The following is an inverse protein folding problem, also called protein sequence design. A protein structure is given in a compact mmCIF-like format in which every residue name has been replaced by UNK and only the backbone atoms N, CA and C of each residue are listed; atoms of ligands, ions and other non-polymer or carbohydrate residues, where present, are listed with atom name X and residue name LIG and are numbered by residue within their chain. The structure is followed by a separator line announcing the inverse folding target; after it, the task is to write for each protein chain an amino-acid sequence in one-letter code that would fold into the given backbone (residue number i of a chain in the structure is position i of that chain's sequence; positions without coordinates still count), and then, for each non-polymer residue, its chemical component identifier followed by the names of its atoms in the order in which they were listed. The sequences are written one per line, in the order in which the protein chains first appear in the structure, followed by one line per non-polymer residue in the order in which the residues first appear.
data_IF_706972634780
#
_entry.id   IF_706972634780
#
_cell.length_a   1.000
_cell.length_b   1.000
_cell.length_c   1.000
_cell.angle_alpha   90.00
_cell.angle_beta   90.00
_cell.angle_gamma   90.00
#
_symmetry.space_group_name_H-M   'P 1'
#
loop_
_entity.id
_entity.type
_entity.pdbx_description
1 polymer ?
#
# COMPACT_ATOMS: atom_id res chain seq x y z
N UNK A 1 14.44 -2.46 -1.54
CA UNK A 1 14.45 -2.75 -0.69
C UNK A 1 13.57 -3.32 0.29
N UNK A 2 13.46 -4.28 1.04
CA UNK A 2 12.66 -5.54 0.97
C UNK A 2 11.68 -4.98 2.76
N UNK A 3 11.99 -3.61 3.19
CA UNK A 3 10.85 -3.21 3.71
C UNK A 3 11.49 -1.65 3.88
N UNK A 4 10.70 -0.96 4.63
CA UNK A 4 11.36 0.39 5.78
C UNK A 4 10.94 0.73 6.75
N UNK A 5 11.78 0.49 7.75
CA UNK A 5 11.01 0.94 8.78
C UNK A 5 10.94 2.54 9.24
N UNK A 6 9.69 2.96 9.55
CA UNK A 6 9.10 4.47 9.83
C UNK A 6 9.96 4.96 11.02
N UNK A 7 9.98 6.27 11.43
CA UNK A 7 10.32 7.01 12.41
C UNK A 7 9.68 6.43 13.93
N UNK A 8 8.22 5.88 13.68
CA UNK A 8 7.26 5.51 14.74
C UNK A 8 7.57 3.88 14.54
N UNK A 9 8.67 3.45 14.28
CA UNK A 9 8.98 1.88 14.18
C UNK A 9 8.44 1.25 13.58
N UNK A 10 7.26 1.51 12.96
CA UNK A 10 6.34 0.80 11.83
C UNK A 10 6.91 0.15 10.55
N UNK A 11 6.35 -0.77 10.14
CA UNK A 11 7.66 -1.56 8.85
C UNK A 11 6.63 -1.40 7.77
N UNK A 12 7.16 -0.94 6.38
CA UNK A 12 6.54 -0.58 5.28
C UNK A 12 6.74 -2.07 4.16
N UNK A 13 6.37 -3.00 4.39
CA UNK A 13 7.06 -4.23 3.03
C UNK A 13 7.84 -4.04 2.44
N UNK A 14 7.31 -3.05 1.66
CA UNK A 14 8.15 -3.07 0.34
C UNK A 14 8.19 -1.58 -0.23
N UNK A 15 9.15 -1.32 -0.51
CA UNK A 15 9.80 0.02 -1.70
C UNK A 15 10.76 -0.25 -2.65
N UNK A 16 10.40 -0.39 -3.96
CA UNK A 16 10.84 -1.16 -4.74
C UNK A 16 11.70 0.50 -5.98
N UNK A 17 13.00 0.63 -6.35
CA UNK A 17 13.47 1.83 -7.29
C UNK A 17 12.57 1.70 -8.43
N UNK A 18 11.86 0.45 -9.27
CA UNK A 18 10.91 0.62 -9.77
C UNK A 18 9.92 1.02 -9.75
N UNK A 19 9.42 1.29 -8.52
CA UNK A 19 7.65 1.68 -8.35
C UNK A 19 7.82 3.29 -7.92
N UNK A 20 8.71 4.19 -7.88
CA UNK A 20 9.03 5.55 -7.72
C UNK A 20 9.05 5.85 -6.49
N UNK A 21 7.86 6.79 -5.77
CA UNK A 21 7.80 6.67 -4.47
C UNK A 21 6.72 6.04 -3.98
N UNK A 22 6.19 4.63 -4.61
CA UNK A 22 5.10 3.56 -3.95
C UNK A 22 5.51 3.21 -3.12
N UNK A 23 5.16 3.05 -1.51
CA UNK A 23 5.32 2.10 -0.94
C UNK A 23 3.86 0.73 -1.03
N UNK A 24 4.59 -0.39 -0.71
CA UNK A 24 3.23 -1.94 -0.57
C UNK A 24 3.52 -2.13 0.81
N UNK A 25 2.33 -2.18 1.06
CA UNK A 25 1.96 -2.92 2.34
C UNK A 25 1.10 -4.30 1.42
N UNK A 26 1.32 -5.22 2.24
CA UNK A 26 0.75 -6.67 2.08
C UNK A 26 0.01 -6.41 3.42
N UNK A 27 -1.52 -6.39 3.29
CA UNK A 27 -2.83 -7.26 4.23
C UNK A 27 -3.62 -8.03 4.07
N UNK A 28 -3.94 -8.62 5.05
CA UNK A 28 -4.91 -9.98 4.81
C UNK A 28 -6.22 -9.12 5.29
N UNK A 29 -7.25 -8.23 4.51
CA UNK A 29 -7.94 -7.69 4.41
C UNK A 29 -9.68 -7.89 3.51
N UNK A 30 -10.46 -7.80 4.78
CA UNK A 30 -11.90 -7.82 4.12
C UNK A 30 -12.69 -7.33 4.23
N UNK A 31 -13.69 -6.57 3.93
CA UNK A 31 -14.32 -5.40 3.37
C UNK A 31 -14.58 -4.45 4.76
N UNK A 32 -14.30 -3.34 4.69
CA UNK A 32 -14.47 -2.53 5.65
C UNK A 32 -14.03 -2.06 6.64
N UNK A 33 -12.41 -1.94 6.81
CA UNK A 33 -11.22 -1.99 7.81
C UNK A 33 -10.26 -1.79 7.08
N UNK A 34 -9.78 -1.67 5.67
CA UNK A 34 -8.69 -1.34 5.38
C UNK A 34 -7.84 0.08 5.37
N UNK A 35 -8.84 0.80 5.21
CA UNK A 35 -8.15 2.39 5.66
C UNK A 35 -7.83 2.63 6.95
N UNK A 36 -7.92 1.64 7.83
CA UNK A 36 -7.39 1.51 9.18
C UNK A 36 -5.99 1.20 9.22
N UNK A 37 -5.71 0.09 7.78
CA UNK A 37 -4.56 -0.38 8.20
C UNK A 37 -3.34 0.08 7.30
N UNK A 38 -3.96 1.28 6.62
CA UNK A 38 -3.35 2.08 5.81
C UNK A 38 -2.70 3.25 6.74
N UNK A 39 -2.43 3.41 7.78
CA UNK A 39 -1.82 4.47 8.52
C UNK A 39 -0.67 4.64 8.52
N UNK A 40 0.18 3.18 8.61
CA UNK A 40 1.88 3.52 8.63
C UNK A 40 1.55 4.19 7.27
N UNK A 41 1.42 3.86 6.11
CA UNK A 41 1.80 3.97 4.12
C UNK A 41 1.16 5.26 4.77
N UNK A 42 0.32 5.87 5.05
CA UNK A 42 -0.38 7.07 4.68
C UNK A 42 0.55 8.36 5.43
N UNK A 43 1.02 7.80 6.58
CA UNK A 43 2.46 9.15 7.53
C UNK A 43 3.75 8.98 6.95
N UNK A 44 3.78 8.15 5.95
CA UNK A 44 5.06 8.37 5.27
C UNK A 44 5.26 9.11 4.03
N UNK A 45 6.44 9.67 3.62
CA UNK A 45 6.19 10.37 2.26
C UNK A 45 6.39 9.62 1.27
N UNK A 46 6.13 8.41 0.98
CA UNK A 46 5.28 7.65 -0.03
C UNK A 46 3.75 7.82 -0.53
N UNK A 47 3.74 7.68 -1.91
CA UNK A 47 2.42 7.23 -2.57
C UNK A 47 2.00 5.08 -2.03
N UNK A 48 0.84 5.47 -0.90
CA UNK A 48 0.59 3.67 -0.77
C UNK A 48 -0.12 3.09 -1.44
N UNK A 49 0.44 1.85 -1.60
CA UNK A 49 -0.67 0.97 -1.83
C UNK A 49 -0.99 -0.54 -1.12
N UNK A 50 -2.06 -0.58 -0.44
CA UNK A 50 -2.53 -1.83 0.36
C UNK A 50 -2.63 -3.25 -0.74
N UNK A 51 -1.97 -4.19 -0.70
CA UNK A 51 -1.70 -5.32 -1.65
C UNK A 51 -3.05 -5.63 -0.45
N UNK A 52 -4.04 -5.67 -1.04
CA UNK A 52 -5.29 -6.85 -0.13
C UNK A 52 -5.60 -7.88 -0.83
N UNK A 53 -6.58 -8.82 -0.15
CA UNK A 53 -7.34 -9.89 -0.85
C UNK A 53 -8.23 -10.03 -1.40
N UNK A 54 -9.15 -8.73 -1.20
CA UNK A 54 -10.68 -8.37 -2.23
C UNK A 54 -10.72 -7.06 -2.42
N UNK A 55 -10.20 -6.50 -2.06
CA UNK A 55 -10.91 -4.75 -1.66
C UNK A 55 -9.93 -4.45 -2.82
N UNK A 56 -10.75 -3.48 -3.62
CA UNK A 56 -10.65 -2.54 -4.53
C UNK A 56 -11.15 -1.32 -4.46
N UNK A 57 -10.59 -0.10 -4.17
CA UNK A 57 -10.52 0.83 -3.71
C UNK A 57 -9.59 2.03 -3.68
N UNK A 58 -9.60 2.95 -4.97
CA UNK A 58 -8.88 3.70 -5.29
C UNK A 58 -9.08 4.71 -5.57
N UNK A 59 -10.62 5.44 -4.79
CA UNK A 59 -11.10 6.74 -4.49
C UNK A 59 -10.50 7.54 -3.32
N UNK A 60 -9.29 7.15 -3.21
CA UNK A 60 -8.60 8.08 -2.22
C UNK A 60 -8.22 9.35 -3.22
N UNK A 61 -8.13 10.54 -2.96
CA UNK A 61 -8.30 12.04 -3.61
C UNK A 61 -7.55 12.60 -3.36
N UNK A 62 -6.53 12.40 -1.89
CA UNK A 62 -5.42 13.25 -1.48
C UNK A 62 -4.24 12.86 -2.24
N UNK A 63 -2.86 13.41 -2.05
CA UNK A 63 -1.72 13.06 -2.95
C UNK A 63 -0.98 12.32 -1.69
N UNK A 64 -1.51 12.02 -0.84
CA UNK A 64 -0.67 10.67 0.31
C UNK A 64 -1.95 9.61 0.72
N UNK A 65 -3.48 9.38 0.19
CA UNK A 65 -4.49 8.63 0.58
C UNK A 65 -3.71 7.39 -0.32
N UNK A 66 -3.46 6.26 0.83
CA UNK A 66 -3.36 4.98 -0.10
C UNK A 66 -4.28 4.33 -0.75
N UNK A 67 -4.23 3.55 -1.74
CA UNK A 67 -5.44 2.95 -2.71
C UNK A 67 -4.80 1.15 -1.59
N UNK A 68 -6.60 0.75 -1.98
CA UNK A 68 -6.26 -0.33 -1.66
C UNK A 68 -6.46 -1.58 -2.81
N UNK A 69 -5.63 -2.31 -3.56
CA UNK A 69 -6.01 -3.10 -4.46
C UNK A 69 -5.51 -5.05 -4.66
N UNK A 70 -6.29 -5.36 -4.78
CA UNK A 70 -6.26 -7.16 -4.83
C UNK A 70 -4.47 -7.16 -5.35
N UNK A 71 -4.20 -8.19 -4.43
CA UNK A 71 -3.05 -8.36 -4.60
C UNK A 71 -3.27 -9.09 -6.22
N UNK A 72 -4.10 -9.88 -6.58
CA UNK A 72 -3.73 -10.42 -7.53
C UNK A 72 -4.32 -9.42 -8.90
N UNK A 73 -4.75 -8.57 -9.00
CA UNK A 73 -4.87 -7.44 -9.62
C UNK A 73 -3.75 -6.30 -9.86
N UNK A 74 -3.14 -6.81 -8.54
CA UNK A 74 -1.22 -5.41 -8.68
C UNK A 74 -0.28 -6.02 -9.37
N UNK A 75 -0.24 -7.65 -9.21
CA UNK A 75 0.26 -8.74 -9.75
C UNK A 75 0.28 -8.41 -11.35
N UNK A 76 -0.87 -8.48 -11.83
CA UNK A 76 -1.51 -8.38 -12.81
C UNK A 76 -0.81 -7.07 -13.33
N UNK A 77 -0.87 -5.89 -13.03
CA UNK A 77 -0.82 -4.57 -13.56
C UNK A 77 0.85 -4.81 -13.88
N UNK A 78 1.84 -5.09 -12.82
CA UNK A 78 3.47 -4.89 -13.07
C UNK A 78 3.95 -5.96 -13.70
N UNK A 79 3.47 -7.40 -13.87
CA UNK A 79 3.94 -8.40 -14.80
C UNK A 79 3.64 -7.76 -16.19
N UNK A 80 3.04 -6.93 -16.76
CA UNK A 80 2.73 -6.84 -17.92
C UNK A 80 3.96 -4.83 -18.28
#
# INVERSE_FOLDING_TARGET
MLYQRTPSRKEIDFIGPRLAPVAIEGKYTDAGRWAGEAVTVNASEHLGVLATRTVLDTSATTETGAWAVPASFLAYCIDI
#
